data_IF_637218947379
#
_entry.id   IF_637218947379
#
_cell.length_a   1.000
_cell.length_b   1.000
_cell.length_c   1.000
_cell.angle_alpha   90.00
_cell.angle_beta   90.00
_cell.angle_gamma   90.00
#
_symmetry.space_group_name_H-M   'P 1'
#
loop_
_entity.id
_entity.type
_entity.pdbx_description
1 polymer ?
#
# COMPACT_ATOMS: atom_id res chain seq x y z
N UNK A 1 0.52 -13.10 -11.99
CA UNK A 1 2.01 -13.15 -12.02
C UNK A 1 2.33 -12.53 -13.91
N UNK A 2 2.80 -11.77 -14.35
CA UNK A 2 3.73 -11.77 -15.22
C UNK A 2 4.76 -12.47 -15.34
N UNK A 3 4.91 -13.08 -16.26
CA UNK A 3 6.28 -13.95 -17.00
C UNK A 3 6.54 -14.58 -18.80
N UNK A 4 7.65 -13.84 -19.31
CA UNK A 4 7.78 -14.53 -20.57
C UNK A 4 8.60 -15.31 -20.73
N UNK A 5 9.05 -16.61 -19.57
CA UNK A 5 9.94 -18.02 -20.06
C UNK A 5 8.92 -18.52 -19.54
N UNK A 6 9.08 -19.69 -20.77
CA UNK A 6 8.15 -21.10 -20.64
C UNK A 6 6.88 -20.40 -19.87
N UNK A 7 6.31 -19.51 -20.68
CA UNK A 7 5.27 -18.97 -19.91
C UNK A 7 3.71 -20.54 -20.08
N UNK A 8 3.98 -21.53 -20.99
CA UNK A 8 2.95 -22.49 -21.22
C UNK A 8 3.03 -23.94 -20.31
N UNK A 9 4.43 -23.64 -19.11
CA UNK A 9 5.04 -24.56 -18.64
C UNK A 9 3.69 -24.78 -17.13
N UNK A 10 2.97 -25.61 -16.97
CA UNK A 10 1.65 -25.46 -16.07
C UNK A 10 2.73 -25.23 -14.28
N UNK A 11 3.26 -26.61 -14.61
CA UNK A 11 3.84 -26.63 -13.61
C UNK A 11 4.64 -26.05 -12.41
N UNK A 12 5.36 -25.45 -13.92
CA UNK A 12 6.29 -24.38 -13.17
C UNK A 12 5.60 -22.95 -12.50
N UNK A 13 4.38 -22.72 -13.44
CA UNK A 13 3.30 -22.05 -12.37
C UNK A 13 2.69 -22.35 -11.47
N UNK A 14 2.64 -23.61 -11.25
CA UNK A 14 1.96 -23.84 -9.83
C UNK A 14 2.88 -23.62 -8.89
N UNK A 15 4.12 -24.22 -9.32
CA UNK A 15 5.34 -24.32 -8.23
C UNK A 15 5.69 -22.82 -7.66
N UNK A 16 5.65 -21.87 -8.75
CA UNK A 16 5.92 -20.51 -8.17
C UNK A 16 4.59 -19.62 -7.54
N UNK A 17 3.46 -20.04 -7.74
CA UNK A 17 2.03 -19.63 -7.03
C UNK A 17 2.27 -20.18 -5.82
N UNK A 18 2.71 -21.35 -5.35
CA UNK A 18 3.25 -21.87 -4.33
C UNK A 18 3.82 -21.08 -3.49
N UNK A 19 5.16 -21.01 -4.29
CA UNK A 19 5.90 -19.71 -3.53
C UNK A 19 5.57 -18.69 -3.41
N UNK A 20 5.23 -17.89 -4.25
CA UNK A 20 4.81 -16.21 -3.78
C UNK A 20 3.67 -16.48 -3.04
N UNK A 21 2.68 -17.14 -2.69
CA UNK A 21 1.85 -17.44 -1.50
C UNK A 21 2.60 -17.19 -0.16
N UNK A 22 3.70 -18.03 -0.03
CA UNK A 22 4.35 -18.09 1.19
C UNK A 22 5.05 -16.73 1.48
N UNK A 23 5.75 -16.14 0.71
CA UNK A 23 6.23 -14.63 0.82
C UNK A 23 5.04 -13.83 1.02
N UNK A 24 4.14 -13.72 0.33
CA UNK A 24 3.25 -12.77 0.69
C UNK A 24 2.09 -13.23 1.70
N UNK A 25 2.25 -14.34 2.05
CA UNK A 25 1.19 -14.05 3.68
C UNK A 25 2.24 -13.52 4.79
N UNK A 26 4.14 -14.25 4.98
CA UNK A 26 4.76 -13.04 5.59
C UNK A 26 4.76 -11.63 5.50
N UNK A 27 4.80 -11.38 4.08
CA UNK A 27 4.63 -9.79 4.29
C UNK A 27 3.05 -9.18 5.02
N UNK A 28 2.31 -10.05 4.66
CA UNK A 28 1.02 -9.46 5.40
C UNK A 28 0.61 -9.50 6.42
N UNK A 29 1.65 -10.34 7.69
CA UNK A 29 1.78 -10.57 8.82
C UNK A 29 2.54 -9.43 9.59
N UNK A 30 3.76 -8.96 8.94
CA UNK A 30 4.24 -7.79 8.84
C UNK A 30 3.87 -6.51 8.27
N UNK A 31 2.71 -6.46 7.62
CA UNK A 31 2.59 -4.69 7.45
C UNK A 31 1.15 -5.00 8.43
N UNK A 32 0.23 -5.98 8.65
CA UNK A 32 -0.41 -5.70 9.82
C UNK A 32 -0.10 -5.44 11.47
N UNK A 33 1.33 -5.99 11.28
CA UNK A 33 2.04 -5.83 12.83
C UNK A 33 2.60 -4.18 12.88
N UNK A 34 3.06 -3.88 11.63
CA UNK A 34 3.25 -2.34 11.38
C UNK A 34 2.05 -1.37 11.65
N UNK A 35 1.02 -1.91 10.70
CA UNK A 35 -0.29 -1.11 11.64
C UNK A 35 -0.61 -1.05 12.97
N UNK A 36 -0.96 -2.10 12.89
CA UNK A 36 -0.88 -2.50 14.95
C UNK A 36 -0.34 -1.38 15.86
N UNK A 37 1.10 -1.65 15.15
CA UNK A 37 2.37 -0.38 16.17
C UNK A 37 1.89 0.88 15.80
N UNK A 38 1.49 1.09 14.57
CA UNK A 38 1.09 2.99 14.67
C UNK A 38 -0.22 3.20 15.10
N UNK A 39 -0.96 2.93 14.85
CA UNK A 39 -2.34 2.63 16.14
C UNK A 39 -1.82 2.59 17.46
N UNK A 40 -1.13 1.64 17.98
CA UNK A 40 -0.75 1.83 19.51
C UNK A 40 -0.21 2.97 20.21
N UNK A 41 0.57 3.65 18.70
CA UNK A 41 1.70 4.63 19.50
C UNK A 41 1.63 6.11 18.06
N UNK A 42 0.74 6.33 18.09
CA UNK A 42 -0.12 7.92 17.43
C UNK A 42 1.22 8.73 17.01
N UNK A 43 1.40 9.15 18.40
CA UNK A 43 2.07 10.35 18.29
C UNK A 43 3.68 10.02 18.25
N UNK A 44 3.87 8.58 17.82
CA UNK A 44 5.42 8.57 17.69
C UNK A 44 5.70 8.56 16.19
N UNK A 45 6.73 9.12 15.42
CA UNK A 45 7.67 9.06 13.96
C UNK A 45 7.87 8.01 13.81
N UNK A 46 7.82 7.28 12.71
CA UNK A 46 8.39 6.33 11.99
C UNK A 46 9.88 6.86 11.70
N UNK A 47 11.28 6.29 12.01
CA UNK A 47 12.05 6.26 12.26
C UNK A 47 12.55 5.62 10.20
N UNK A 48 12.57 6.47 9.49
CA UNK A 48 13.01 6.20 8.19
C UNK A 48 14.61 6.02 7.77
N UNK A 49 15.14 4.99 7.60
CA UNK A 49 16.57 3.97 6.50
C UNK A 49 16.43 4.77 5.29
N UNK A 50 17.38 4.77 5.00
CA UNK A 50 17.95 4.99 3.49
C UNK A 50 17.51 3.90 2.44
N UNK A 51 16.39 2.71 3.09
CA UNK A 51 16.73 1.72 2.00
C UNK A 51 14.50 2.14 2.02
N UNK A 52 14.12 3.36 2.86
CA UNK A 52 12.86 3.21 2.83
C UNK A 52 12.08 4.31 1.77
N UNK A 53 12.94 5.18 0.90
CA UNK A 53 13.00 6.00 -0.16
C UNK A 53 12.19 5.89 -0.73
N UNK A 54 12.06 4.37 -0.87
CA UNK A 54 10.37 4.14 -2.15
C UNK A 54 9.22 4.75 -1.65
N UNK A 55 9.32 4.17 -0.29
CA UNK A 55 8.03 3.79 0.69
C UNK A 55 7.44 5.16 1.16
N UNK A 56 8.66 6.02 1.48
CA UNK A 56 8.21 7.52 2.07
C UNK A 56 7.96 8.34 1.07
N UNK A 57 8.80 8.50 0.00
CA UNK A 57 7.94 9.18 -1.16
C UNK A 57 6.56 8.67 -1.65
N UNK A 58 6.27 7.25 -1.67
CA UNK A 58 4.84 6.84 -2.31
C UNK A 58 3.85 7.25 -1.35
N UNK A 59 4.04 7.11 -0.06
CA UNK A 59 3.35 8.22 0.72
C UNK A 59 3.22 9.38 0.85
N UNK A 60 4.07 10.27 0.83
CA UNK A 60 4.08 11.76 0.35
C UNK A 60 2.91 12.08 -0.74
N UNK A 61 3.31 10.80 -2.01
CA UNK A 61 2.60 11.28 -2.93
C UNK A 61 1.27 10.94 -2.58
N UNK A 62 1.01 9.99 -2.01
CA UNK A 62 -0.48 9.45 -1.70
C UNK A 62 -1.71 10.37 -1.26
N UNK A 63 -0.64 11.35 0.16
CA UNK A 63 -1.35 12.31 1.41
C UNK A 63 -1.55 13.34 0.39
N UNK A 64 -0.55 13.67 -0.53
CA UNK A 64 -1.03 15.06 -1.35
C UNK A 64 -2.30 14.53 -2.64
N UNK A 65 -2.42 13.05 -2.81
CA UNK A 65 -3.54 13.29 -3.82
C UNK A 65 -5.02 13.16 -2.91
N UNK A 66 -4.84 13.03 -1.67
CA UNK A 66 -5.79 12.15 -0.74
C UNK A 66 -6.08 13.82 -0.52
N UNK A 67 -5.91 14.77 0.01
CA UNK A 67 -5.81 15.57 0.10
C UNK A 67 -6.76 16.73 -0.45
N UNK A 68 -6.17 16.89 -2.17
CA UNK A 68 -6.82 17.56 -3.20
C UNK A 68 -8.00 16.50 -3.43
N UNK A 69 -8.28 15.11 -3.20
CA UNK A 69 -9.98 14.61 -3.35
C UNK A 69 -10.98 15.03 -2.14
N UNK A 70 -9.89 14.95 -1.09
CA UNK A 70 -11.02 15.72 0.12
C UNK A 70 -11.59 17.30 -0.18
N UNK A 71 -10.97 17.95 -0.81
CA UNK A 71 -10.92 19.11 -1.05
C UNK A 71 -11.96 19.33 -2.07
N UNK A 72 -12.32 18.90 -2.87
CA UNK A 72 -12.74 18.52 -4.08
C UNK A 72 -14.10 18.17 -3.93
N UNK A 73 -14.08 16.96 -2.93
CA UNK A 73 -15.50 16.19 -2.43
C UNK A 73 -16.40 17.61 -1.43
N UNK A 74 -15.30 18.59 -0.81
CA UNK A 74 -15.53 19.47 0.33
C UNK A 74 -16.32 20.61 -0.74
N UNK A 75 -15.68 21.11 -2.19
CA UNK A 75 -16.01 22.20 -2.48
C UNK A 75 -17.57 21.91 -3.59
N UNK A 76 -17.75 20.27 -3.74
CA UNK A 76 -18.80 19.68 -4.51
C UNK A 76 -20.24 20.21 -3.36
N UNK A 77 -19.89 19.37 -2.14
CA UNK A 77 -21.13 19.24 -1.13
C UNK A 77 -21.43 20.76 -0.79
N UNK A 78 -20.25 21.72 -0.47
CA UNK A 78 -20.67 23.05 -0.53
C UNK A 78 -21.41 23.77 -1.49
N UNK A 79 -21.38 23.18 -2.74
CA UNK A 79 -22.37 23.66 -4.08
C UNK A 79 -23.73 22.57 -3.62
N UNK A 80 -23.73 21.89 -3.44
CA UNK A 80 -25.74 20.89 -3.80
C UNK A 80 -26.20 21.10 -1.97
N UNK A 81 -25.70 21.82 -1.05
CA UNK A 81 -26.36 22.84 -0.06
C UNK A 81 -26.77 23.63 -0.44
N UNK A 82 -28.35 23.83 -1.29
CA UNK A 82 -29.16 25.19 -0.80
C UNK A 82 -29.73 25.71 0.37
N UNK A 83 -29.20 27.21 0.51
CA UNK A 83 -29.91 27.70 2.23
C UNK A 83 -31.35 27.38 2.03
#
# INVERSE_FOLDING_TARGET
>A
MARNFKPEDQALTDKIREGQGKIFEEDLEMLEAQQRNLLRYPDRQLLKLNIDGGGVQARRIIDRILTEELAEEQATQAKETPA
#
